data_IF_039977476306
#
_entry.id   IF_039977476306
#
_cell.length_a   1.000
_cell.length_b   1.000
_cell.length_c   1.000
_cell.angle_alpha   90.00
_cell.angle_beta   90.00
_cell.angle_gamma   90.00
#
_symmetry.space_group_name_H-M   'P 1'
#
loop_
_entity.id
_entity.type
_entity.pdbx_description
1 polymer ?
#
# COMPACT_ATOMS: atom_id res chain seq x y z
N UNK A 1 15.08 -0.41 15.24
CA UNK A 1 14.95 -0.15 14.08
C UNK A 1 13.69 -1.22 13.01
N UNK A 2 12.65 -0.15 12.33
CA UNK A 2 11.73 -1.46 11.63
C UNK A 2 12.92 -1.62 10.30
N UNK A 3 13.05 -3.14 10.27
CA UNK A 3 14.07 -3.59 8.65
C UNK A 3 12.91 -3.12 7.76
N UNK A 4 13.56 -1.79 6.96
CA UNK A 4 12.71 -1.25 5.93
C UNK A 4 13.37 -2.87 4.40
N UNK A 5 14.58 -2.66 4.59
CA UNK A 5 14.53 -3.66 3.32
C UNK A 5 14.22 -5.02 3.72
N UNK A 6 13.79 -5.54 4.51
CA UNK A 6 13.23 -6.62 4.45
C UNK A 6 11.38 -6.33 4.75
N UNK A 7 11.04 -5.53 4.93
CA UNK A 7 9.44 -5.45 4.14
C UNK A 7 9.65 -5.32 2.60
N UNK A 8 10.55 -4.37 1.90
CA UNK A 8 10.96 -3.99 0.69
C UNK A 8 10.92 -5.57 0.07
N UNK A 9 11.84 -6.69 0.21
CA UNK A 9 11.79 -7.84 0.05
C UNK A 9 10.39 -8.42 -0.04
N UNK A 10 10.04 -8.63 1.19
CA UNK A 10 8.27 -9.19 1.24
C UNK A 10 7.75 -8.77 -0.01
N UNK A 11 7.05 -7.63 0.58
CA UNK A 11 6.39 -6.51 -0.60
C UNK A 11 7.02 -6.86 -1.99
N UNK A 12 8.32 -7.18 -2.50
CA UNK A 12 8.56 -7.71 -3.91
C UNK A 12 8.09 -8.82 -4.25
N UNK A 13 8.27 -9.94 -3.16
CA UNK A 13 8.14 -11.23 -3.62
C UNK A 13 6.62 -11.27 -3.37
N UNK A 14 5.59 -10.57 -2.91
CA UNK A 14 4.21 -10.56 -2.82
C UNK A 14 3.72 -9.67 -4.73
N UNK A 15 4.15 -9.31 -4.94
CA UNK A 15 3.90 -8.47 -6.15
C UNK A 15 4.39 -9.50 -7.23
N UNK A 16 5.49 -9.96 -7.23
CA UNK A 16 6.03 -10.97 -8.24
C UNK A 16 5.21 -12.50 -8.23
N UNK A 17 5.36 -12.67 -7.23
CA UNK A 17 4.03 -13.53 -6.60
C UNK A 17 2.64 -13.79 -7.21
N UNK A 18 2.09 -12.55 -7.39
CA UNK A 18 0.53 -12.71 -7.18
C UNK A 18 -0.03 -12.29 -8.49
N UNK A 19 1.29 -11.36 -9.38
CA UNK A 19 1.06 -10.10 -10.09
C UNK A 19 0.51 -8.92 -10.16
N UNK A 20 0.72 -8.74 -9.23
CA UNK A 20 -0.58 -7.54 -8.05
C UNK A 20 0.93 -6.27 -7.96
N UNK A 21 0.19 -4.67 -8.34
CA UNK A 21 1.41 -3.90 -7.97
C UNK A 21 1.48 -3.61 -6.53
N UNK A 22 2.91 -2.94 -6.31
CA UNK A 22 2.94 -2.36 -4.60
C UNK A 22 2.34 -2.00 -3.90
N UNK A 23 1.32 -1.08 -4.24
CA UNK A 23 0.75 -1.13 -3.25
C UNK A 23 -0.35 -1.74 -2.88
N UNK A 24 -0.79 -2.78 -3.89
CA UNK A 24 -1.71 -4.13 -3.26
C UNK A 24 -0.80 -4.91 -2.43
N UNK A 25 0.48 -4.92 -2.68
CA UNK A 25 1.01 -6.11 -1.96
C UNK A 25 1.26 -5.34 -0.57
N UNK A 26 1.67 -3.85 -0.68
CA UNK A 26 1.86 -2.90 0.85
C UNK A 26 0.24 -3.35 1.35
N UNK A 27 -0.45 -3.29 1.19
CA UNK A 27 -2.30 -3.67 2.02
C UNK A 27 -2.04 -5.13 2.52
N UNK A 28 -1.62 -6.12 1.60
CA UNK A 28 -1.98 -7.56 1.84
C UNK A 28 -0.79 -7.48 2.79
N UNK A 29 0.30 -7.49 2.71
CA UNK A 29 1.51 -7.73 3.83
C UNK A 29 0.35 -6.70 5.21
N UNK A 30 0.26 -5.90 5.39
CA UNK A 30 -0.62 -5.41 6.85
C UNK A 30 -1.96 -5.90 6.68
N UNK A 31 -2.43 -6.98 6.03
CA UNK A 31 -3.43 -7.65 6.66
C UNK A 31 -4.86 -6.89 6.05
N UNK A 32 -5.04 -5.96 5.34
CA UNK A 32 -5.95 -5.15 5.61
C UNK A 32 -6.79 -5.41 3.93
N UNK A 33 -8.36 -5.48 3.74
CA UNK A 33 -8.98 -5.16 3.20
C UNK A 33 -8.82 -4.09 2.24
N UNK A 34 -9.45 -4.64 1.03
CA UNK A 34 -9.42 -3.19 0.23
C UNK A 34 -10.77 -2.91 0.67
N UNK A 35 -11.96 -2.95 1.35
CA UNK A 35 -13.31 -2.61 2.17
C UNK A 35 -13.10 -1.74 3.34
N UNK A 36 -11.64 -2.16 4.24
CA UNK A 36 -11.52 -1.65 5.49
C UNK A 36 -10.77 -0.17 4.70
N UNK A 37 -9.53 -0.18 4.22
CA UNK A 37 -8.82 0.41 3.90
C UNK A 37 -9.93 1.85 2.95
N UNK A 38 -10.56 1.12 2.47
CA UNK A 38 -11.34 2.42 1.30
C UNK A 38 -12.54 2.99 2.25
N UNK A 39 -13.02 2.51 3.88
CA UNK A 39 -13.71 2.74 4.70
C UNK A 39 -12.92 3.91 5.30
N UNK A 40 -12.15 3.59 6.12
CA UNK A 40 -11.03 4.82 6.77
C UNK A 40 -10.38 5.91 6.14
N UNK A 41 -10.35 6.06 4.37
CA UNK A 41 -10.20 6.98 3.50
C UNK A 41 -10.85 7.75 3.42
N UNK A 42 -12.41 7.04 3.19
CA UNK A 42 -12.86 7.62 3.07
C UNK A 42 -13.46 7.92 1.74
N UNK A 43 -12.91 6.75 0.61
CA UNK A 43 -12.88 7.04 -0.60
C UNK A 43 -13.75 5.78 -1.32
N UNK A 44 -14.29 5.37 -2.86
CA UNK A 44 -14.43 4.35 -2.84
C UNK A 44 -13.74 3.20 -3.30
N UNK A 45 -14.12 1.95 -3.11
CA UNK A 45 -13.59 0.71 -3.35
C UNK A 45 -12.82 0.78 -4.86
N UNK A 46 -13.23 1.47 -5.73
CA UNK A 46 -12.97 1.52 -7.29
C UNK A 46 -12.43 3.05 -7.06
N UNK A 47 -12.59 3.78 -6.53
CA UNK A 47 -11.30 5.00 -6.19
C UNK A 47 -9.93 4.28 -5.72
N UNK A 48 -9.79 3.28 -5.21
CA UNK A 48 -8.46 2.60 -4.03
C UNK A 48 -8.17 1.90 -4.70
N UNK A 49 -8.83 0.79 -5.89
CA UNK A 49 -8.65 0.02 -6.83
C UNK A 49 -7.30 0.78 -7.93
N UNK A 50 -7.91 1.84 -8.13
CA UNK A 50 -7.60 2.74 -9.25
C UNK A 50 -5.85 3.49 -8.83
N UNK A 51 -5.80 3.71 -7.44
CA UNK A 51 -4.53 4.11 -7.01
C UNK A 51 -3.55 2.83 -6.85
N UNK A 52 -3.96 1.87 -6.16
CA UNK A 52 -3.38 0.43 -6.33
C UNK A 52 -2.64 0.74 -7.46
N UNK A 53 -3.73 0.42 -8.60
CA UNK A 53 -3.19 -0.05 -9.82
C UNK A 53 -2.56 0.91 -10.98
N UNK A 54 -2.50 2.23 -10.34
CA UNK A 54 -1.56 3.60 -10.94
C UNK A 54 -0.71 4.03 -10.29
N UNK A 55 -0.59 3.28 -9.04
CA UNK A 55 0.27 3.90 -8.07
C UNK A 55 0.60 5.67 -7.51
N UNK A 56 -0.43 6.05 -8.38
CA UNK A 56 -0.48 7.51 -7.99
C UNK A 56 -1.15 7.93 -6.85
N UNK A 57 0.28 8.17 -5.52
CA UNK A 57 -0.89 8.66 -4.30
C UNK A 57 -0.87 10.38 -4.17
N UNK A 58 -1.77 10.95 -4.03
CA UNK A 58 -1.74 12.45 -3.61
C UNK A 58 -1.12 12.57 -2.61
N UNK A 59 -0.25 13.50 -2.32
CA UNK A 59 0.72 13.72 -0.77
C UNK A 59 -0.08 13.23 0.85
N UNK A 60 -1.79 13.94 0.90
CA UNK A 60 -2.78 13.94 1.73
C UNK A 60 -3.15 11.85 1.60
N UNK A 61 -3.62 11.59 1.25
CA UNK A 61 -3.54 9.93 0.79
C UNK A 61 -2.23 9.07 1.41
N UNK A 62 -1.23 9.75 0.79
CA UNK A 62 0.09 8.57 1.47
C UNK A 62 0.16 9.21 2.79
N UNK A 63 0.01 10.07 3.25
CA UNK A 63 -0.18 11.01 5.10
C UNK A 63 -1.17 9.56 5.71
N UNK A 64 -2.30 9.73 5.36
CA UNK A 64 -3.65 8.68 5.70
C UNK A 64 -3.66 7.30 5.47
N UNK A 65 -2.78 6.81 4.53
CA UNK A 65 -2.04 5.33 4.57
C UNK A 65 -1.61 5.37 5.27
N UNK A 66 -0.60 5.71 5.19
CA UNK A 66 0.95 5.86 6.45
C UNK A 66 0.11 5.07 7.93
N UNK A 67 -0.67 6.23 8.11
CA UNK A 67 -1.26 6.17 9.34
C UNK A 67 -1.93 4.54 9.48
N UNK A 68 -2.95 4.40 8.20
CA UNK A 68 -3.46 3.26 8.55
C UNK A 68 -3.08 2.23 8.49
N UNK A 69 -1.97 2.05 7.66
CA UNK A 69 -1.19 0.49 7.46
C UNK A 69 -0.24 0.69 8.75
N UNK A 70 0.33 1.64 9.60
CA UNK A 70 1.18 1.88 10.86
C UNK A 70 2.49 1.42 10.32
N UNK A 71 2.70 2.11 8.86
CA UNK A 71 3.64 1.95 8.10
C UNK A 71 4.12 3.20 7.85
N UNK A 72 5.87 3.48 7.76
CA UNK A 72 6.43 4.55 7.27
C UNK A 72 5.65 5.03 5.83
N UNK A 73 5.61 6.27 5.37
CA UNK A 73 5.11 6.78 3.95
C UNK A 73 6.38 6.36 2.55
N UNK A 74 7.45 5.67 3.39
CA UNK A 74 8.38 5.33 2.15
C UNK A 74 8.40 4.24 1.85
N UNK A 75 7.61 3.54 2.45
CA UNK A 75 6.93 2.08 2.00
C UNK A 75 5.86 2.14 1.38
N UNK A 76 5.22 2.89 1.07
CA UNK A 76 4.19 3.15 0.00
C UNK A 76 4.38 3.76 -1.33
N UNK A 77 6.07 3.84 -1.67
CA UNK A 77 6.51 4.39 -3.13
C UNK A 77 7.11 2.70 -3.31
N UNK A 78 7.16 2.75 -4.81
CA UNK A 78 7.78 1.50 -5.09
C UNK A 78 9.22 2.26 -5.04
N UNK A 79 10.07 1.29 -4.86
CA UNK A 79 11.49 1.45 -5.61
C UNK A 79 11.68 1.74 -6.60
N UNK A 80 12.73 2.23 -7.29
CA UNK A 80 13.11 2.97 -8.44
C UNK A 80 14.19 1.76 -8.95
#
# INVERSE_FOLDING_TARGET
MIDLENQEREIINLMFSQGISWLTAVRIRHKLSLAEVSKMLGISINSLKQIEKTERLSSNIKSKMAGIYGCPPELLICPS
#
